data_IF_236458764441
#
_entry.id   IF_236458764441
#
_cell.length_a   1.000
_cell.length_b   1.000
_cell.length_c   1.000
_cell.angle_alpha   90.00
_cell.angle_beta   90.00
_cell.angle_gamma   90.00
#
_symmetry.space_group_name_H-M   'P 1'
#
loop_
_entity.id
_entity.type
_entity.pdbx_description
1 polymer ?
#
# COMPACT_ATOMS: atom_id res chain seq x y z
N UNK A 1 -9.64 -19.11 7.06
CA UNK A 1 -10.94 -18.42 6.78
C UNK A 1 -12.25 -18.66 7.73
N UNK A 2 -11.82 -19.20 8.43
CA UNK A 2 -12.69 -19.49 9.68
C UNK A 2 -13.02 -18.07 10.51
N UNK A 3 -11.96 -17.47 10.64
CA UNK A 3 -11.47 -16.06 11.92
C UNK A 3 -12.22 -14.84 11.26
N UNK A 4 -12.55 -15.01 9.55
CA UNK A 4 -13.31 -13.77 9.09
C UNK A 4 -14.43 -13.97 9.37
N UNK A 5 -14.58 -15.32 9.29
CA UNK A 5 -16.59 -15.71 9.00
C UNK A 5 -16.79 -15.44 10.53
N UNK A 6 -16.36 -16.09 11.78
CA UNK A 6 -16.77 -15.69 12.74
C UNK A 6 -17.00 -14.44 13.40
N UNK A 7 -16.02 -13.53 12.74
CA UNK A 7 -16.22 -11.89 12.73
C UNK A 7 -17.47 -11.40 12.32
N UNK A 8 -18.06 -12.19 11.40
CA UNK A 8 -19.22 -11.80 10.26
C UNK A 8 -20.70 -12.11 11.09
N UNK A 9 -20.66 -13.53 12.00
CA UNK A 9 -21.36 -13.98 12.60
C UNK A 9 -21.68 -13.28 14.25
N UNK A 10 -20.23 -12.83 14.47
CA UNK A 10 -20.60 -12.21 16.05
C UNK A 10 -20.89 -10.77 15.54
N UNK A 11 -21.48 -10.26 14.46
CA UNK A 11 -21.81 -9.10 13.88
C UNK A 11 -20.94 -7.87 13.32
N UNK A 12 -19.89 -8.16 13.92
CA UNK A 12 -18.15 -7.24 13.90
C UNK A 12 -19.01 -6.19 13.13
N UNK A 13 -18.63 -4.46 13.50
CA UNK A 13 -18.48 -3.52 12.28
C UNK A 13 -17.07 -3.90 11.01
N UNK A 14 -18.28 -3.62 10.25
CA UNK A 14 -17.14 -3.73 8.57
C UNK A 14 -16.94 -5.11 8.72
N UNK A 15 -17.38 -6.12 9.11
CA UNK A 15 -16.83 -8.01 9.23
C UNK A 15 -17.16 -8.26 7.67
N UNK A 16 -18.52 -7.70 7.08
CA UNK A 16 -18.67 -7.90 5.49
C UNK A 16 -17.38 -7.05 4.49
N UNK A 17 -17.08 -6.51 4.85
CA UNK A 17 -15.76 -5.55 4.04
C UNK A 17 -14.92 -6.81 4.08
N UNK A 18 -14.00 -7.30 4.59
CA UNK A 18 -13.00 -8.05 5.14
C UNK A 18 -13.58 -9.38 3.83
N UNK A 19 -14.99 -9.90 4.47
CA UNK A 19 -15.06 -10.96 3.08
C UNK A 19 -14.77 -10.54 1.84
N UNK A 20 -15.16 -9.05 1.39
CA UNK A 20 -15.04 -8.93 0.19
C UNK A 20 -13.64 -8.44 0.17
N UNK A 21 -12.70 -7.98 0.65
CA UNK A 21 -11.46 -7.53 0.66
C UNK A 21 -10.96 -8.70 0.33
N UNK A 22 -11.08 -9.65 1.05
CA UNK A 22 -10.56 -10.95 1.19
C UNK A 22 -10.91 -12.30 -0.31
N UNK A 23 -12.10 -12.11 -0.76
CA UNK A 23 -12.53 -12.33 -1.75
C UNK A 23 -11.62 -11.67 -3.53
N UNK A 24 -10.92 -10.77 -3.37
CA UNK A 24 -10.06 -9.93 -4.28
C UNK A 24 -8.68 -9.66 -3.66
N UNK A 25 -8.22 -10.30 -2.64
CA UNK A 25 -7.02 -9.80 -2.13
C UNK A 25 -5.77 -9.63 -2.83
N UNK A 26 -5.61 -10.32 -4.20
CA UNK A 26 -4.51 -9.40 -4.81
C UNK A 26 -4.88 -8.51 -5.42
N UNK A 27 -5.55 -7.80 -5.89
CA UNK A 27 -6.09 -6.62 -6.24
C UNK A 27 -5.66 -5.78 -4.95
N UNK A 28 -6.79 -6.27 -3.91
CA UNK A 28 -6.54 -5.53 -2.89
C UNK A 28 -4.65 -5.53 -2.62
N UNK A 29 -3.79 -6.21 -2.23
CA UNK A 29 -2.13 -6.46 -1.97
C UNK A 29 -1.77 -4.92 -2.59
N UNK A 30 -2.32 -5.23 -4.45
CA UNK A 30 -1.84 -4.22 -5.43
C UNK A 30 -1.81 -3.03 -5.02
N UNK A 31 -3.18 -2.97 -4.39
CA UNK A 31 -3.90 -1.32 -4.28
C UNK A 31 -3.15 -0.60 -3.17
N UNK A 32 -2.61 -1.65 -2.29
CA UNK A 32 -1.61 -0.98 -0.99
C UNK A 32 -0.58 -0.81 -1.39
N UNK A 33 0.06 -1.37 -2.19
CA UNK A 33 1.48 -1.59 -2.74
C UNK A 33 1.56 -0.19 -3.95
N UNK A 34 0.54 0.05 -4.69
CA UNK A 34 0.43 1.22 -5.49
C UNK A 34 0.19 2.87 -4.49
N UNK A 35 -0.42 2.55 -3.51
CA UNK A 35 -0.88 3.73 -2.58
C UNK A 35 0.28 3.95 -1.65
N UNK A 36 1.26 2.94 -1.24
CA UNK A 36 2.47 3.10 -0.28
C UNK A 36 3.52 4.26 -1.62
N UNK A 37 3.59 3.58 -2.83
CA UNK A 37 4.84 3.96 -3.53
C UNK A 37 4.87 5.13 -4.42
N UNK A 38 3.61 5.30 -4.40
CA UNK A 38 2.56 6.55 -4.29
C UNK A 38 2.98 7.74 -3.67
N UNK A 39 3.10 8.15 -2.54
CA UNK A 39 2.98 8.20 -1.65
C UNK A 39 4.62 9.12 -1.12
N UNK A 40 5.48 7.64 -1.14
CA UNK A 40 6.51 7.23 -0.99
C UNK A 40 7.34 8.44 -1.49
N UNK A 41 6.66 8.47 -3.26
CA UNK A 41 7.55 8.88 -4.14
C UNK A 41 7.27 10.26 -3.98
N UNK A 42 6.20 10.52 -3.93
CA UNK A 42 5.73 11.59 -4.30
C UNK A 42 5.77 12.70 -3.21
N UNK A 43 5.92 12.29 -1.65
CA UNK A 43 7.05 12.73 -0.71
C UNK A 43 8.45 13.00 -0.98
N UNK A 44 9.46 12.00 -1.10
CA UNK A 44 10.40 11.84 -2.17
C UNK A 44 10.76 13.07 -3.20
N UNK A 45 9.91 13.41 -4.02
CA UNK A 45 9.83 14.03 -4.77
C UNK A 45 10.32 15.23 -4.37
N UNK A 46 9.02 15.40 -3.89
CA UNK A 46 9.02 17.12 -3.34
C UNK A 46 9.63 17.83 -2.42
N UNK A 47 10.00 17.02 -1.46
CA UNK A 47 11.23 16.85 -1.16
C UNK A 47 12.58 17.27 -1.41
N UNK A 48 13.16 16.46 -2.18
CA UNK A 48 14.16 17.29 -2.70
C UNK A 48 14.08 18.16 -3.56
N UNK A 49 12.91 18.78 -4.42
CA UNK A 49 12.61 20.47 -5.02
C UNK A 49 12.92 21.01 -3.29
N UNK A 50 12.23 20.95 -2.57
CA UNK A 50 12.31 21.85 -1.55
C UNK A 50 13.99 21.87 -0.75
N UNK A 51 14.48 20.85 -1.28
CA UNK A 51 16.30 20.29 -0.07
C UNK A 51 16.98 21.43 -1.62
N UNK A 52 16.89 21.32 -2.75
CA UNK A 52 17.49 21.81 -4.04
C UNK A 52 17.14 23.22 -3.52
N UNK A 53 15.94 24.19 -3.69
CA UNK A 53 15.89 25.45 -3.41
C UNK A 53 16.54 25.87 -2.11
N UNK A 54 16.59 25.23 -0.96
CA UNK A 54 17.17 25.98 0.27
C UNK A 54 18.51 25.54 0.45
N UNK A 55 18.69 24.63 -0.18
CA UNK A 55 20.24 24.07 0.87
C UNK A 55 21.66 24.04 -0.68
N UNK A 56 21.35 24.44 -1.79
CA UNK A 56 22.32 23.97 -2.66
C UNK A 56 22.65 22.48 -2.74
N UNK A 57 23.40 22.57 -3.98
CA UNK A 57 23.87 21.26 -4.04
C UNK A 57 24.47 20.03 -3.72
N UNK A 58 25.13 20.58 -2.34
CA UNK A 58 25.63 19.89 -1.31
C UNK A 58 24.92 19.60 -0.02
N UNK A 59 23.71 20.38 0.01
CA UNK A 59 23.03 20.13 1.32
C UNK A 59 21.74 19.48 0.80
N UNK A 60 22.07 19.21 -0.74
CA UNK A 60 20.49 18.30 -1.10
C UNK A 60 20.91 16.71 -0.52
N UNK A 61 22.17 16.55 -0.84
CA UNK A 61 22.80 15.27 -0.68
C UNK A 61 22.37 15.00 0.77
N UNK A 62 22.77 15.28 2.13
CA UNK A 62 22.60 15.34 3.44
C UNK A 62 21.00 15.43 3.99
N UNK A 63 20.30 16.08 3.16
CA UNK A 63 18.96 16.04 2.92
C UNK A 63 17.89 15.17 2.57
N UNK A 64 18.59 14.43 1.82
CA UNK A 64 18.09 12.94 1.17
C UNK A 64 18.41 12.10 2.67
N UNK A 65 19.43 11.85 2.77
CA UNK A 65 19.94 10.80 3.15
C UNK A 65 18.84 10.97 5.05
N UNK A 66 18.79 12.01 5.51
CA UNK A 66 17.74 12.05 6.36
C UNK A 66 16.39 11.98 6.17
N UNK A 67 16.60 12.64 5.33
CA UNK A 67 14.27 12.28 4.85
C UNK A 67 14.40 10.82 4.35
N UNK A 68 14.99 9.87 4.01
CA UNK A 68 14.87 8.82 3.41
C UNK A 68 14.97 7.77 4.84
N UNK A 69 15.69 7.89 6.38
CA UNK A 69 15.49 7.78 7.06
C UNK A 69 14.25 7.79 8.07
N UNK A 70 13.71 9.32 7.41
CA UNK A 70 12.52 9.51 7.97
C UNK A 70 11.37 9.35 7.47
N UNK A 71 11.34 8.81 6.05
CA UNK A 71 10.22 8.18 5.53
C UNK A 71 10.40 6.68 5.97
N UNK A 72 11.45 6.27 5.98
CA UNK A 72 11.52 4.75 6.31
C UNK A 72 10.69 4.48 7.83
N UNK A 73 11.52 5.41 9.01
CA UNK A 73 11.07 5.19 10.16
C UNK A 73 9.49 5.21 10.23
N UNK A 74 8.91 6.96 10.01
CA UNK A 74 7.86 7.00 9.64
C UNK A 74 6.63 7.07 8.74
N UNK A 75 7.19 6.77 6.93
CA UNK A 75 5.93 6.64 6.38
C UNK A 75 6.23 4.99 5.82
N UNK A 76 7.14 4.03 5.98
CA UNK A 76 7.36 2.44 5.98
C UNK A 76 6.95 1.74 6.79
N UNK A 77 7.95 1.82 7.81
CA UNK A 77 8.55 0.56 8.79
C UNK A 77 7.43 0.66 9.93
N UNK A 78 7.14 2.04 10.68
CA UNK A 78 6.53 1.62 11.94
C UNK A 78 4.92 1.99 11.64
N UNK A 79 4.20 2.17 10.46
CA UNK A 79 2.91 2.18 10.18
C UNK A 79 2.52 1.08 9.48
N UNK A 80 3.58 0.19 9.26
CA UNK A 80 3.60 -1.33 8.66
C UNK A 80 3.33 -2.29 9.92
N UNK A 81 4.15 -2.04 10.66
CA UNK A 81 4.38 -2.78 12.21
C UNK A 81 3.29 -2.36 13.03
N UNK A 82 2.60 -1.24 12.96
CA UNK A 82 1.14 -1.22 13.45
C UNK A 82 0.20 -1.32 13.05
N UNK A 83 0.10 -1.80 11.63
CA UNK A 83 -0.70 -2.53 11.11
C UNK A 83 -0.93 -4.06 11.45
N UNK A 84 0.26 -4.32 11.69
CA UNK A 84 0.48 -6.07 12.33
C UNK A 84 0.05 -5.98 13.54
N UNK A 85 0.58 -4.93 14.39
CA UNK A 85 -0.04 -5.26 15.72
C UNK A 85 -1.34 -5.05 15.79
N UNK A 86 -2.36 -6.07 15.94
CA UNK A 86 -3.48 -6.75 16.76
C UNK A 86 -4.04 -6.41 15.30
N UNK A 87 -4.04 -7.32 13.92
CA UNK A 87 -4.27 -7.52 12.72
C UNK A 87 -5.63 -7.35 12.70
N UNK A 88 -6.42 -8.47 13.66
CA UNK A 88 -7.77 -8.41 13.58
C UNK A 88 -9.03 -7.25 13.48
N UNK A 89 -8.20 -6.47 15.00
CA UNK A 89 -8.94 -5.13 15.25
C UNK A 89 -8.94 -3.86 14.04
N UNK A 90 -7.13 -4.23 13.60
CA UNK A 90 -6.65 -2.92 12.70
C UNK A 90 -7.43 -3.41 11.31
N UNK A 91 -7.87 -4.15 10.55
CA UNK A 91 -8.52 -4.81 9.33
C UNK A 91 -9.80 -4.34 9.58
N UNK A 92 -10.36 -4.40 10.80
CA UNK A 92 -11.86 -4.37 11.08
C UNK A 92 -12.02 -2.95 10.72
N UNK A 93 -11.16 -2.10 11.39
CA UNK A 93 -11.55 -0.94 11.59
C UNK A 93 -11.34 -0.46 10.01
N UNK A 94 -10.32 -0.56 9.47
CA UNK A 94 -9.63 -0.06 7.66
C UNK A 94 -10.58 -0.72 6.90
N UNK A 95 -11.21 -1.84 6.90
CA UNK A 95 -11.92 -2.30 5.76
C UNK A 95 -12.33 -2.18 5.33
N UNK A 96 -13.57 -1.02 5.20
CA UNK A 96 -14.27 0.22 4.77
C UNK A 96 -13.40 0.96 3.96
N UNK A 97 -12.60 1.63 4.62
CA UNK A 97 -11.56 2.62 3.75
C UNK A 97 -10.57 1.95 2.55
N UNK A 98 -10.20 0.56 3.05
CA UNK A 98 -9.66 -0.27 1.87
C UNK A 98 -10.52 -0.85 1.00
N UNK A 99 -11.72 -1.36 1.14
CA UNK A 99 -12.20 -1.32 0.09
C UNK A 99 -12.61 -0.45 -0.75
N UNK A 100 -12.66 0.53 -0.33
CA UNK A 100 -13.53 2.15 -1.34
C UNK A 100 -12.02 2.02 -2.49
N UNK A 101 -10.71 1.91 -1.06
CA UNK A 101 -9.16 2.71 -2.12
C UNK A 101 -8.95 1.57 -3.38
N UNK A 102 -9.15 0.28 -2.81
CA UNK A 102 -9.07 -0.32 -4.42
C UNK A 102 -10.09 -0.25 -4.86
N UNK A 103 -11.46 -0.23 -4.86
CA UNK A 103 -12.34 -0.08 -5.95
C UNK A 103 -11.92 1.22 -6.41
N UNK A 104 -11.83 2.55 -6.03
CA UNK A 104 -11.31 3.42 -6.81
C UNK A 104 -9.99 3.23 -7.71
N UNK A 105 -9.14 2.52 -6.69
CA UNK A 105 -8.22 2.26 -8.01
C UNK A 105 -8.33 1.28 -9.00
N UNK A 106 -8.76 0.55 -8.91
CA UNK A 106 -9.76 -0.91 -9.84
C UNK A 106 -8.80 -0.74 -10.80
N UNK A 107 -9.17 0.33 -11.93
CA UNK A 107 -8.71 0.72 -13.08
C UNK A 107 -7.53 0.54 -13.56
N UNK A 108 -6.65 1.47 -12.62
CA UNK A 108 -5.26 1.77 -13.03
C UNK A 108 -4.69 0.10 -12.50
N UNK A 109 -4.72 -0.69 -11.39
CA UNK A 109 -4.38 -1.60 -11.00
C UNK A 109 -4.69 -2.97 -12.09
N UNK A 110 -5.96 -3.13 -12.76
CA UNK A 110 -5.77 -3.50 -14.01
C UNK A 110 -5.02 -3.38 -15.18
N UNK A 111 -4.53 -1.95 -15.40
CA UNK A 111 -3.77 -1.88 -16.21
C UNK A 111 -2.12 -2.30 -16.20
N UNK A 112 -1.55 -2.29 -14.18
CA UNK A 112 -0.77 -2.79 -14.11
C UNK A 112 -0.33 -4.34 -13.78
N UNK A 113 -1.94 -4.76 -13.44
CA UNK A 113 -1.61 -6.37 -13.77
C UNK A 113 -1.52 -7.23 -15.13
N UNK A 114 -2.02 -6.28 -16.05
CA UNK A 114 -2.06 -6.00 -17.62
C UNK A 114 -0.48 -6.42 -18.16
N UNK A 115 0.08 -5.09 -17.77
CA UNK A 115 1.57 -4.97 -17.70
C UNK A 115 2.88 -6.14 -17.17
N UNK A 116 1.98 -6.53 -16.09
CA UNK A 116 3.02 -7.53 -15.77
C UNK A 116 2.69 -9.01 -15.91
N UNK A 117 1.54 -9.02 -16.35
CA UNK A 117 1.65 -10.40 -17.62
C UNK A 117 2.59 -10.54 -18.53
N UNK A 118 2.86 -9.20 -19.13
CA UNK A 118 3.55 -8.84 -20.04
C UNK A 118 4.78 -9.29 -20.23
N UNK A 119 5.12 -8.89 -18.88
CA UNK A 119 6.44 -8.82 -18.74
C UNK A 119 6.81 -10.44 -18.21
N UNK A 120 5.76 -10.95 -17.33
CA UNK A 120 5.76 -12.26 -16.94
C UNK A 120 6.35 -13.38 -18.66
N UNK A 121 5.62 -13.01 -19.36
CA UNK A 121 5.07 -13.69 -20.90
C UNK A 121 6.82 -13.93 -21.91
N UNK A 122 7.24 -12.47 -21.40
CA UNK A 122 8.46 -12.40 -21.94
C UNK A 122 9.51 -12.79 -21.18
N UNK A 123 9.47 -12.84 -19.84
CA UNK A 123 10.43 -13.83 -19.25
C UNK A 123 10.48 -15.24 -19.08
N UNK A 124 8.90 -15.85 -19.87
CA UNK A 124 9.12 -17.30 -20.35
C UNK A 124 8.27 -17.88 -18.82
N UNK A 125 7.19 -17.20 -18.41
CA UNK A 125 6.41 -17.75 -16.85
C UNK A 125 5.14 -17.94 -17.41
N UNK A 126 5.34 -19.64 -17.91
CA UNK A 126 4.02 -19.86 -18.10
C UNK A 126 2.86 -19.42 -17.16
N UNK A 127 1.65 -19.20 -17.11
CA UNK A 127 0.68 -18.58 -16.13
C UNK A 127 0.05 -20.05 -15.60
N UNK A 128 -0.14 -20.51 -14.27
CA UNK A 128 -0.55 -21.16 -13.66
C UNK A 128 -1.84 -20.76 -12.98
#
# INVERSE_FOLDING_TARGET
AVEVAELVAEGKKNANFLVKIKGDLDRTIVAILVGNNLVNITISALATLVANSLLGNLGVSIAVGILTLVILIFGEITPKAYAIDNRVRRSLKNARWLYYMTRGLSPLITVLIWMSRGVLRMVGATET
#
